data_IF_868749789573
#
_entry.id   IF_868749789573
#
_cell.length_a   1.000
_cell.length_b   1.000
_cell.length_c   1.000
_cell.angle_alpha   90.00
_cell.angle_beta   90.00
_cell.angle_gamma   90.00
#
_symmetry.space_group_name_H-M   'P 1'
#
loop_
_entity.id
_entity.type
_entity.pdbx_description
1 polymer ?
#
# COMPACT_ATOMS: atom_id res chain seq x y z
N UNK A 1 56.22 -13.71 -17.75
CA UNK A 1 55.34 -14.22 -16.54
C UNK A 1 55.06 -14.04 -15.52
N UNK A 2 55.94 -13.51 -14.71
CA UNK A 2 55.80 -12.62 -13.39
C UNK A 2 54.73 -11.74 -12.78
N UNK A 3 54.15 -10.99 -13.70
CA UNK A 3 53.62 -9.72 -13.67
C UNK A 3 51.65 -10.22 -13.58
N UNK A 4 51.91 -11.83 -14.09
CA UNK A 4 50.18 -12.08 -14.08
C UNK A 4 50.47 -12.87 -13.02
N UNK A 5 50.95 -13.25 -12.05
CA UNK A 5 50.94 -14.37 -10.93
C UNK A 5 50.96 -13.35 -9.66
N UNK A 6 51.76 -12.43 -9.96
CA UNK A 6 50.90 -10.99 -8.86
C UNK A 6 49.57 -10.25 -9.14
N UNK A 7 49.17 -10.60 -9.99
CA UNK A 7 47.59 -10.02 -9.99
C UNK A 7 46.70 -10.94 -9.54
N UNK A 8 46.98 -12.52 -9.16
CA UNK A 8 45.83 -13.35 -9.01
C UNK A 8 46.01 -13.94 -7.38
N UNK A 9 47.29 -13.04 -6.90
CA UNK A 9 47.74 -13.04 -5.37
C UNK A 9 46.46 -11.62 -4.52
N UNK A 10 46.72 -10.74 -5.47
CA UNK A 10 45.87 -9.06 -4.91
C UNK A 10 44.23 -9.61 -4.94
N UNK A 11 43.37 -10.76 -5.29
CA UNK A 11 42.35 -10.98 -5.54
C UNK A 11 41.59 -11.85 -4.61
N UNK A 12 42.60 -12.41 -3.76
CA UNK A 12 42.30 -13.99 -2.58
C UNK A 12 42.34 -13.22 -1.58
N UNK A 13 42.37 -11.95 -1.10
CA UNK A 13 42.76 -11.36 0.09
C UNK A 13 41.10 -10.52 0.74
N UNK A 14 39.93 -10.46 0.03
CA UNK A 14 39.05 -9.59 0.44
C UNK A 14 37.87 -10.56 0.59
N UNK A 15 37.74 -11.31 1.50
CA UNK A 15 36.77 -12.47 1.99
C UNK A 15 36.55 -12.93 3.20
N UNK A 16 36.61 -11.83 4.00
CA UNK A 16 36.58 -11.08 5.55
C UNK A 16 35.12 -11.37 5.77
N UNK A 17 34.81 -12.56 5.99
CA UNK A 17 33.05 -12.70 6.73
C UNK A 17 32.97 -11.76 7.89
N UNK A 18 32.04 -10.69 7.69
CA UNK A 18 31.47 -10.25 8.79
C UNK A 18 30.47 -11.45 9.41
N UNK A 19 30.77 -12.26 10.41
CA UNK A 19 30.05 -13.03 10.88
C UNK A 19 29.44 -12.24 11.95
N UNK A 20 28.73 -11.26 12.02
CA UNK A 20 27.96 -10.94 13.59
C UNK A 20 27.21 -11.89 14.02
N UNK A 21 27.56 -12.24 14.90
CA UNK A 21 26.81 -13.23 16.15
C UNK A 21 25.75 -12.19 16.68
N UNK A 22 24.67 -12.09 16.28
CA UNK A 22 23.60 -10.98 17.17
C UNK A 22 23.31 -12.28 18.52
N UNK A 23 23.53 -11.90 19.58
CA UNK A 23 22.49 -12.54 20.26
C UNK A 23 21.61 -12.06 20.69
N UNK A 24 20.56 -12.75 20.85
CA UNK A 24 19.42 -12.29 20.68
C UNK A 24 19.15 -12.42 22.31
N UNK A 25 19.03 -11.41 23.08
CA UNK A 25 18.78 -11.11 24.51
C UNK A 25 17.33 -11.56 24.29
N UNK A 26 17.03 -12.78 25.26
CA UNK A 26 15.71 -13.22 25.49
C UNK A 26 15.25 -12.00 26.41
N UNK A 27 14.48 -10.70 25.41
CA UNK A 27 13.37 -9.86 25.59
C UNK A 27 11.88 -10.51 26.56
N UNK A 28 12.14 -10.35 27.97
CA UNK A 28 10.61 -10.50 28.57
C UNK A 28 9.75 -10.37 27.98
N UNK A 29 8.76 -11.38 27.39
CA UNK A 29 7.09 -11.23 27.27
C UNK A 29 6.69 -10.65 28.28
N UNK A 30 5.90 -10.01 28.73
CA UNK A 30 5.49 -9.30 29.01
C UNK A 30 3.75 -9.34 28.81
N UNK A 31 3.68 -10.94 29.17
CA UNK A 31 1.64 -11.14 29.27
C UNK A 31 1.01 -9.99 30.06
N UNK A 32 0.28 -9.05 29.09
CA UNK A 32 -0.66 -8.53 30.08
C UNK A 32 -2.20 -9.33 29.79
N UNK A 33 -2.47 -10.53 30.58
CA UNK A 33 -2.95 -11.16 30.56
C UNK A 33 -3.96 -10.49 32.01
N UNK A 34 -4.71 -9.86 31.88
CA UNK A 34 -6.00 -8.87 32.52
C UNK A 34 -5.60 -9.95 33.85
N UNK A 35 -5.75 -9.47 35.24
CA UNK A 35 -5.95 -10.31 36.66
C UNK A 35 -6.95 -10.87 36.48
N UNK A 36 -7.64 -12.61 36.62
CA UNK A 36 -8.44 -13.31 37.56
C UNK A 36 -9.32 -12.39 38.23
N UNK A 37 -10.50 -12.09 38.19
CA UNK A 37 -10.93 -11.83 39.48
C UNK A 37 -11.94 -12.83 39.88
N UNK A 38 -11.47 -13.13 40.91
CA UNK A 38 -11.70 -14.64 41.87
C UNK A 38 -13.32 -13.96 42.36
N UNK A 39 -14.32 -14.19 42.44
CA UNK A 39 -15.92 -14.08 43.13
C UNK A 39 -15.86 -14.75 44.39
N UNK A 40 -15.27 -12.80 45.09
CA UNK A 40 -15.94 -13.13 46.86
C UNK A 40 -17.21 -12.50 46.98
N UNK A 41 -17.76 -13.03 47.26
CA UNK A 41 -19.12 -12.36 47.84
C UNK A 41 -19.15 -11.31 49.03
N UNK A 42 -19.72 -10.28 48.71
CA UNK A 42 -19.88 -9.24 50.06
C UNK A 42 -20.82 -8.21 49.60
N UNK A 43 -21.71 -8.07 49.69
CA UNK A 43 -22.77 -6.92 49.85
C UNK A 43 -21.62 -5.05 50.15
N UNK A 44 -22.80 -4.11 49.44
CA UNK A 44 -22.72 -2.76 49.93
C UNK A 44 -22.76 -2.08 48.68
N UNK A 45 -24.08 -1.57 49.13
CA UNK A 45 -24.86 -0.64 48.52
C UNK A 45 -23.94 0.73 48.40
N UNK A 46 -23.71 1.50 47.34
CA UNK A 46 -22.98 2.40 47.02
C UNK A 46 -22.99 3.90 45.95
N UNK A 47 -23.91 4.26 45.62
CA UNK A 47 -24.07 5.52 44.83
C UNK A 47 -23.29 5.53 44.00
N UNK A 48 -23.97 6.26 42.56
CA UNK A 48 -23.80 6.70 41.07
C UNK A 48 -22.07 7.69 40.79
N UNK A 49 -21.51 6.92 39.62
CA UNK A 49 -20.40 8.16 39.34
C UNK A 49 -20.86 8.00 37.92
N UNK A 50 -21.25 9.00 36.97
CA UNK A 50 -21.21 9.22 35.56
C UNK A 50 -20.35 8.14 34.64
N UNK A 51 -20.63 6.77 34.51
CA UNK A 51 -19.66 6.62 32.80
C UNK A 51 -20.21 8.10 31.92
N UNK A 52 -18.90 8.55 31.45
CA UNK A 52 -18.42 9.13 30.81
C UNK A 52 -18.63 8.56 29.20
N UNK A 53 -19.52 8.17 28.60
CA UNK A 53 -19.67 7.46 27.44
C UNK A 53 -18.91 8.16 26.60
N UNK A 54 -17.69 7.87 25.82
CA UNK A 54 -17.12 8.66 25.12
C UNK A 54 -17.45 8.22 23.82
N UNK A 55 -18.46 9.45 23.50
CA UNK A 55 -19.06 9.50 22.30
C UNK A 55 -18.38 9.25 21.60
N UNK A 56 -17.88 8.28 20.91
CA UNK A 56 -17.13 8.08 19.43
C UNK A 56 -18.35 8.48 18.57
N UNK A 57 -18.23 9.40 17.87
CA UNK A 57 -19.52 10.02 17.31
C UNK A 57 -19.43 9.16 15.55
N UNK A 58 -20.31 8.41 15.48
CA UNK A 58 -20.56 7.51 14.42
C UNK A 58 -20.19 8.33 12.91
N UNK A 59 -18.53 7.59 13.11
CA UNK A 59 -17.98 8.38 11.37
C UNK A 59 -19.31 7.45 9.86
N UNK A 60 -19.68 8.44 9.43
CA UNK A 60 -20.82 8.43 8.71
C UNK A 60 -20.02 8.16 7.30
N UNK A 61 -19.81 7.00 6.66
CA UNK A 61 -18.88 6.43 5.95
C UNK A 61 -19.46 6.58 4.27
N UNK A 62 -21.27 6.94 4.69
CA UNK A 62 -21.64 7.38 3.58
C UNK A 62 -21.44 9.23 3.20
N UNK A 63 -20.75 9.81 3.65
CA UNK A 63 -19.91 11.04 3.41
C UNK A 63 -18.90 11.32 2.95
N UNK A 64 -18.37 10.15 3.28
CA UNK A 64 -16.35 10.37 2.55
C UNK A 64 -16.42 10.07 1.29
N UNK A 65 -17.55 9.61 0.73
CA UNK A 65 -17.56 9.18 -1.09
C UNK A 65 -17.76 9.76 -2.23
N UNK A 66 -18.71 11.26 -1.56
CA UNK A 66 -19.41 12.04 -2.53
C UNK A 66 -18.24 13.60 -3.06
N UNK A 67 -17.62 13.79 -1.89
CA UNK A 67 -16.42 14.95 -2.55
C UNK A 67 -14.98 14.38 -2.80
N UNK A 68 -15.17 13.46 -3.29
CA UNK A 68 -13.92 12.73 -3.92
C UNK A 68 -14.12 13.01 -5.27
N UNK A 69 -14.37 13.56 -6.23
CA UNK A 69 -14.78 13.64 -7.48
C UNK A 69 -13.50 14.21 -8.27
N UNK A 70 -12.71 12.88 -9.34
CA UNK A 70 -11.80 13.11 -9.95
C UNK A 70 -12.29 13.28 -11.10
N UNK A 71 -11.12 13.86 -11.92
CA UNK A 71 -11.56 14.52 -13.49
C UNK A 71 -12.71 13.60 -14.18
N UNK A 72 -13.77 14.03 -15.15
CA UNK A 72 -14.55 13.34 -15.82
C UNK A 72 -14.07 11.91 -16.46
N UNK A 73 -14.23 11.19 -16.68
CA UNK A 73 -13.62 9.51 -17.37
C UNK A 73 -13.26 8.98 -16.62
N UNK A 74 -12.42 7.71 -17.19
CA UNK A 74 -11.85 6.52 -16.44
C UNK A 74 -10.99 6.61 -15.18
N UNK A 75 -10.84 6.26 -14.17
CA UNK A 75 -9.92 6.28 -13.04
C UNK A 75 -8.81 4.85 -13.33
N UNK A 76 -8.89 4.22 -14.14
CA UNK A 76 -8.63 2.80 -14.48
C UNK A 76 -7.24 2.68 -15.05
N UNK A 77 -6.34 2.42 -14.59
CA UNK A 77 -5.03 1.71 -16.36
C UNK A 77 -5.08 0.17 -15.84
N UNK A 78 -5.28 -0.67 -16.86
CA UNK A 78 -4.93 -1.77 -16.86
C UNK A 78 -3.45 -2.29 -17.73
N UNK A 79 -3.24 -3.13 -17.24
CA UNK A 79 -1.89 -4.17 -17.52
C UNK A 79 -2.07 -5.50 -18.08
N UNK A 80 -0.71 -6.16 -18.73
CA UNK A 80 -0.70 -7.17 -18.69
C UNK A 80 -0.24 -7.99 -18.20
N UNK A 81 -0.39 -8.98 -18.61
CA UNK A 81 -0.12 -10.37 -17.53
C UNK A 81 1.68 -10.11 -17.25
N UNK A 82 1.87 -10.17 -15.79
CA UNK A 82 3.14 -9.97 -15.24
C UNK A 82 4.08 -8.97 -16.14
N UNK A 83 3.23 -7.74 -15.76
CA UNK A 83 3.76 -6.25 -16.51
C UNK A 83 3.40 -5.20 -15.53
N UNK A 84 3.95 -4.52 -15.12
CA UNK A 84 4.05 -3.01 -14.52
C UNK A 84 4.29 -2.16 -15.97
N UNK A 85 4.38 -2.24 -17.37
CA UNK A 85 4.53 -0.59 -18.37
C UNK A 85 2.84 -0.76 -18.39
N UNK A 86 3.47 0.58 -18.37
CA UNK A 86 2.03 1.35 -19.04
C UNK A 86 1.65 1.27 -20.29
N UNK A 87 0.16 1.35 -20.42
CA UNK A 87 -0.04 0.72 -22.51
C UNK A 87 -0.49 2.08 -23.30
N UNK A 88 -0.01 2.67 -24.38
CA UNK A 88 -0.09 3.97 -24.55
C UNK A 88 -1.53 4.33 -24.77
N UNK A 89 -2.27 3.63 -25.03
CA UNK A 89 -3.82 3.51 -24.82
C UNK A 89 -3.93 4.45 -22.84
N UNK A 90 -3.34 4.08 -22.17
CA UNK A 90 -3.81 4.71 -20.67
C UNK A 90 -3.19 6.24 -20.76
N UNK A 91 -2.16 6.76 -21.57
CA UNK A 91 -1.69 7.95 -21.30
C UNK A 91 -2.30 9.10 -21.17
N UNK A 92 -3.51 9.22 -22.34
CA UNK A 92 -4.63 10.26 -22.13
C UNK A 92 -5.65 10.07 -20.41
N UNK A 93 -5.12 8.98 -20.05
CA UNK A 93 -6.29 8.56 -18.75
C UNK A 93 -5.29 9.48 -17.82
N UNK A 94 -4.10 9.18 -17.43
CA UNK A 94 -2.72 10.10 -16.64
C UNK A 94 -2.77 11.18 -16.83
N UNK A 95 -2.93 11.84 -18.28
CA UNK A 95 -3.11 13.19 -18.09
C UNK A 95 -3.93 13.85 -17.75
N UNK A 96 -5.31 13.58 -18.07
CA UNK A 96 -6.00 14.50 -17.36
C UNK A 96 -6.48 14.11 -16.00
N UNK A 97 -5.79 13.03 -15.35
CA UNK A 97 -5.36 13.19 -13.92
C UNK A 97 -4.21 14.26 -13.44
N UNK A 98 -3.25 13.68 -14.09
CA UNK A 98 -2.07 14.94 -13.99
C UNK A 98 -2.57 16.60 -13.62
N UNK A 99 -3.52 16.81 -15.40
CA UNK A 99 -3.96 17.87 -15.59
C UNK A 99 -5.13 18.64 -14.05
N UNK A 100 -5.78 17.84 -13.60
CA UNK A 100 -6.80 17.58 -12.61
C UNK A 100 -6.16 18.13 -11.17
N UNK A 101 -4.87 17.44 -10.76
CA UNK A 101 -3.75 17.74 -9.52
C UNK A 101 -3.20 18.67 -9.93
N UNK A 102 -2.53 19.19 -10.99
CA UNK A 102 -1.66 20.11 -11.06
C UNK A 102 -2.53 21.52 -10.81
N UNK A 103 -3.83 21.43 -11.45
CA UNK A 103 -4.81 22.59 -10.92
C UNK A 103 -5.57 22.53 -9.54
N UNK A 104 -5.65 21.40 -8.79
CA UNK A 104 -5.74 21.31 -7.53
C UNK A 104 -4.68 21.04 -6.12
N UNK A 105 -3.89 21.42 -6.34
CA UNK A 105 -2.55 21.21 -5.86
C UNK A 105 -2.99 20.60 -4.27
N UNK A 106 -3.91 20.72 -3.20
CA UNK A 106 -4.73 20.48 -1.85
C UNK A 106 -5.00 18.93 -2.39
N UNK A 107 -5.42 18.55 -3.17
CA UNK A 107 -6.12 17.59 -3.67
C UNK A 107 -5.06 16.38 -3.69
N UNK A 108 -5.47 15.23 -2.90
CA UNK A 108 -4.52 13.88 -3.00
C UNK A 108 -5.15 12.88 -3.62
N UNK A 109 -4.50 11.87 -4.00
CA UNK A 109 -5.09 10.69 -4.61
C UNK A 109 -3.93 9.75 -4.09
N UNK A 110 -4.96 8.33 -3.92
CA UNK A 110 -4.33 6.88 -3.91
C UNK A 110 -4.25 6.48 -4.89
N UNK A 111 -3.18 5.70 -5.46
CA UNK A 111 -3.22 4.99 -6.38
C UNK A 111 -2.92 3.15 -6.05
N UNK A 112 -4.56 2.31 -6.20
CA UNK A 112 -4.46 1.45 -5.62
C UNK A 112 -4.22 0.51 -6.50
N UNK A 113 -2.70 -0.33 -6.61
CA UNK A 113 -2.38 -1.34 -7.36
C UNK A 113 -2.73 -2.98 -7.24
N UNK A 114 -3.48 -3.62 -8.24
CA UNK A 114 -4.40 -4.98 -8.24
C UNK A 114 -3.36 -5.89 -8.91
N UNK A 115 -3.42 -7.10 -9.14
CA UNK A 115 -3.33 -8.04 -10.07
C UNK A 115 -4.31 -9.23 -10.22
N UNK A 116 -3.93 -10.23 -11.02
CA UNK A 116 -4.72 -10.68 -11.24
C UNK A 116 -4.73 -12.07 -9.99
N UNK A 117 -5.31 -13.37 -10.03
CA UNK A 117 -4.86 -14.22 -8.45
C UNK A 117 -3.86 -15.24 -8.48
N UNK A 118 -2.92 -15.30 -10.04
CA UNK A 118 -2.55 -16.33 -10.22
C UNK A 118 -0.86 -16.05 -9.75
N UNK A 119 -0.25 -16.52 -8.90
CA UNK A 119 0.91 -16.52 -8.14
C UNK A 119 0.80 -16.32 -6.70
N UNK A 120 1.88 -16.46 -5.94
CA UNK A 120 2.01 -16.17 -4.55
C UNK A 120 1.75 -14.82 -4.39
N UNK A 121 1.08 -14.64 -3.03
CA UNK A 121 0.78 -13.71 -2.52
C UNK A 121 1.56 -12.35 -2.44
N UNK A 122 2.60 -12.84 -1.72
CA UNK A 122 3.48 -11.67 -1.60
C UNK A 122 4.53 -11.16 -2.76
N UNK A 123 4.65 -12.30 -3.72
CA UNK A 123 4.66 -11.36 -5.43
C UNK A 123 3.77 -10.54 -5.97
N UNK A 124 2.59 -10.56 -5.63
CA UNK A 124 1.69 -9.94 -6.23
C UNK A 124 1.45 -8.65 -5.40
N UNK A 125 1.66 -8.67 -4.33
CA UNK A 125 1.87 -7.62 -3.46
C UNK A 125 3.01 -6.37 -4.15
N UNK A 126 4.40 -7.44 -4.62
CA UNK A 126 5.40 -6.20 -5.24
C UNK A 126 4.85 -5.94 -6.51
N UNK A 127 4.06 -7.07 -7.56
CA UNK A 127 4.08 -6.11 -8.76
C UNK A 127 2.56 -5.22 -8.75
N UNK A 128 1.43 -5.52 -7.65
CA UNK A 128 0.92 -4.50 -7.96
C UNK A 128 1.37 -2.78 -7.52
N UNK A 129 2.57 -3.03 -6.37
CA UNK A 129 3.41 -1.78 -5.47
C UNK A 129 3.90 -1.36 -7.35
N UNK A 130 4.71 -2.10 -8.13
CA UNK A 130 5.26 -1.85 -9.38
C UNK A 130 4.68 -0.77 -10.08
N UNK A 131 2.75 -1.56 -10.26
CA UNK A 131 2.12 -0.93 -11.36
C UNK A 131 2.02 0.33 -10.43
N UNK A 132 1.33 0.36 -9.39
CA UNK A 132 0.70 1.45 -9.20
C UNK A 132 2.18 2.84 -8.60
N UNK A 133 3.45 2.57 -8.79
CA UNK A 133 4.56 3.29 -8.28
C UNK A 133 4.66 3.76 -10.46
N UNK A 134 4.58 3.02 -11.05
CA UNK A 134 4.18 3.45 -12.84
C UNK A 134 3.56 4.45 -12.44
N UNK A 135 2.32 4.66 -12.22
CA UNK A 135 1.64 5.65 -12.68
C UNK A 135 1.82 6.58 -11.44
N UNK A 136 2.27 6.70 -10.57
CA UNK A 136 2.91 7.85 -9.88
C UNK A 136 4.04 8.36 -10.53
N UNK A 137 4.99 7.90 -10.89
CA UNK A 137 6.27 8.13 -12.21
C UNK A 137 5.55 9.04 -12.83
N UNK A 138 4.64 8.23 -13.64
CA UNK A 138 4.26 9.51 -14.64
C UNK A 138 3.51 10.63 -14.72
N UNK A 139 2.79 10.30 -13.23
CA UNK A 139 2.13 11.42 -12.80
C UNK A 139 3.10 12.77 -12.84
N UNK A 140 3.97 12.46 -12.04
CA UNK A 140 5.32 13.12 -11.54
C UNK A 140 5.92 13.81 -12.63
N UNK A 141 6.45 13.02 -13.98
CA UNK A 141 6.95 14.03 -15.01
C UNK A 141 5.90 14.53 -15.76
N UNK A 142 5.05 14.72 -15.29
CA UNK A 142 3.24 15.59 -15.76
C UNK A 142 3.30 16.58 -14.83
N UNK A 143 4.03 16.63 -13.70
CA UNK A 143 4.20 17.83 -12.84
C UNK A 143 3.26 17.65 -11.82
N UNK A 144 2.85 16.65 -11.34
CA UNK A 144 2.52 16.45 -9.92
C UNK A 144 3.05 16.02 -8.92
N UNK A 145 2.59 16.85 -8.08
CA UNK A 145 3.71 16.78 -6.96
C UNK A 145 3.60 15.55 -5.92
N UNK A 146 4.73 14.83 -5.32
CA UNK A 146 5.08 13.53 -5.04
C UNK A 146 3.87 13.49 -3.64
N UNK A 147 4.01 15.02 -2.57
CA UNK A 147 2.73 14.56 -1.76
C UNK A 147 1.49 14.67 -1.94
N UNK A 148 1.09 14.84 -3.13
CA UNK A 148 -0.19 14.65 -3.71
C UNK A 148 -0.46 13.16 -4.19
N UNK A 149 0.60 12.58 -4.43
CA UNK A 149 0.15 10.75 -4.59
C UNK A 149 0.25 9.71 -3.57
N UNK A 150 -0.41 8.59 -3.40
CA UNK A 150 0.54 7.60 -1.97
C UNK A 150 0.19 6.23 -3.39
N UNK A 151 1.28 6.13 -3.59
CA UNK A 151 0.85 4.28 -4.20
C UNK A 151 0.76 3.36 -3.04
N UNK A 152 -0.44 2.45 -2.98
CA UNK A 152 -0.66 1.01 -2.30
C UNK A 152 -0.85 0.19 -3.45
N UNK A 153 -0.22 -1.32 -2.75
CA UNK A 153 -0.83 -2.23 -3.44
C UNK A 153 -1.51 -2.98 -2.42
N UNK A 154 -2.85 -3.57 -2.87
CA UNK A 154 -3.50 -5.04 -2.53
C UNK A 154 -3.13 -6.06 -3.39
N UNK A 155 -2.36 -6.03 -4.34
CA UNK A 155 -1.82 -7.30 -4.56
C UNK A 155 -3.13 -7.72 -5.21
N UNK A 156 -3.59 -9.40 -5.10
CA UNK A 156 -4.75 -10.04 -5.48
C UNK A 156 -5.68 -10.25 -4.19
N UNK A 157 -5.69 -9.78 -3.10
CA UNK A 157 -6.40 -9.15 -2.03
C UNK A 157 -7.86 -8.60 -2.71
N UNK A 158 -7.94 -7.54 -3.58
CA UNK A 158 -8.84 -7.03 -3.62
C UNK A 158 -9.44 -7.15 -5.43
N UNK A 159 -9.86 -8.31 -6.09
CA UNK A 159 -10.63 -8.55 -7.02
C UNK A 159 -11.61 -7.58 -7.58
N UNK A 160 -11.46 -6.62 -8.77
CA UNK A 160 -12.67 -6.56 -8.88
C UNK A 160 -13.70 -7.32 -9.63
N UNK A 161 -13.03 -7.98 -9.95
CA UNK A 161 -14.50 -9.52 -10.81
C UNK A 161 -13.69 -10.53 -10.41
N UNK A 162 -14.47 -11.18 -9.53
CA UNK A 162 -14.47 -13.10 -9.08
C UNK A 162 -14.45 -13.86 -10.82
N UNK A 163 -13.87 -14.55 -11.38
CA UNK A 163 -13.53 -15.91 -12.11
C UNK A 163 -11.68 -15.98 -12.08
N UNK A 164 -11.90 -17.16 -12.35
CA UNK A 164 -10.72 -17.80 -13.07
C UNK A 164 -10.49 -18.11 -14.74
N UNK A 165 -11.13 -17.18 -15.24
CA UNK A 165 -10.77 -16.86 -16.92
C UNK A 165 -9.93 -15.57 -17.10
N UNK A 166 -9.57 -15.08 -18.29
CA UNK A 166 -8.43 -14.53 -19.05
C UNK A 166 -9.48 -13.14 -18.98
N UNK A 167 -10.94 -12.91 -19.62
CA UNK A 167 -11.44 -11.53 -19.29
C UNK A 167 -11.92 -11.10 -17.57
N UNK A 168 -11.49 -12.47 -16.35
CA UNK A 168 -11.70 -11.91 -15.03
C UNK A 168 -10.39 -11.41 -14.83
N UNK A 169 -9.20 -12.29 -15.32
CA UNK A 169 -7.95 -11.61 -14.83
C UNK A 169 -7.44 -10.27 -15.01
N UNK A 170 -7.69 -10.27 -17.07
CA UNK A 170 -7.65 -8.84 -17.15
C UNK A 170 -7.92 -7.51 -16.62
N UNK A 171 -9.66 -8.00 -16.21
CA UNK A 171 -10.31 -6.57 -15.27
C UNK A 171 -9.67 -6.55 -13.68
N UNK A 172 -8.73 -7.78 -13.68
CA UNK A 172 -8.17 -7.55 -12.48
C UNK A 172 -7.00 -6.66 -11.60
N UNK A 173 -6.21 -6.76 -13.48
CA UNK A 173 -4.26 -6.08 -13.83
C UNK A 173 -4.71 -4.70 -13.89
N UNK A 174 -4.98 -3.75 -12.69
CA UNK A 174 -5.32 -3.05 -12.68
C UNK A 174 -4.65 -1.67 -11.76
N UNK A 175 -5.06 -0.31 -12.37
CA UNK A 175 -4.30 0.51 -11.05
C UNK A 175 -5.76 1.26 -11.02
N UNK A 176 -6.43 1.87 -9.88
CA UNK A 176 -7.17 2.79 -9.46
C UNK A 176 -6.34 3.56 -8.97
N UNK A 177 -6.99 4.97 -9.83
CA UNK A 177 -6.87 6.37 -8.98
C UNK A 177 -7.83 6.97 -8.11
N UNK A 178 -7.61 6.33 -7.09
CA UNK A 178 -8.96 7.17 -5.88
C UNK A 178 -8.44 8.57 -5.29
N UNK A 179 -9.53 8.83 -4.94
CA UNK A 179 -9.38 10.68 -4.73
C UNK A 179 -9.76 10.62 -3.13
N UNK A 180 -9.16 11.19 -2.69
CA UNK A 180 -9.69 10.99 -1.38
C UNK A 180 -10.60 12.33 -0.99
N UNK A 181 -11.39 12.64 0.10
CA UNK A 181 -12.07 13.63 0.53
C UNK A 181 -10.76 14.86 1.29
N UNK A 182 -10.71 15.93 1.00
CA UNK A 182 -9.83 16.15 1.67
C UNK A 182 -10.22 16.20 3.07
N UNK A 183 -9.50 15.75 3.83
CA UNK A 183 -9.60 16.09 5.81
C UNK A 183 -9.59 17.52 5.85
N UNK A 184 -10.03 17.52 6.79
CA UNK A 184 -10.55 19.03 7.43
C UNK A 184 -8.76 19.61 7.98
#
# INVERSE_FOLDING_TARGET
MMKRILMFCAVALLVVGCGSNVKLDDVPVVDRTGSAVTPGAGGGQGAGSGTTQSAVAPVDLSKSGQDAKGPAGSNLVYFDYDSFVIKPEFQGVIEAHARYLAANRTRKTMLEGHTDERGGREYNLALGQKRAEAVRRALGLLGVGDAQVEAVSFGKEKPAVAGNDESAYAKNRRVEIVYRAAQP
#
